data_IF_376725826145
#
_entry.id   IF_376725826145
#
_cell.length_a   1.000
_cell.length_b   1.000
_cell.length_c   1.000
_cell.angle_alpha   90.00
_cell.angle_beta   90.00
_cell.angle_gamma   90.00
#
_symmetry.space_group_name_H-M   'P 1'
#
loop_
_entity.id
_entity.type
_entity.pdbx_description
1 polymer ?
#
# COMPACT_ATOMS: atom_id res chain seq x y z
N UNK A 1 -1.82 11.93 -0.89
CA UNK A 1 -1.16 10.46 -1.72
C UNK A 1 -1.26 9.53 -0.53
N UNK A 2 -1.29 8.44 -0.67
CA UNK A 2 -1.98 7.65 0.49
C UNK A 2 -0.27 6.30 0.48
N UNK A 3 0.09 6.23 1.45
CA UNK A 3 1.37 5.18 1.66
C UNK A 3 1.08 4.25 2.51
N UNK A 4 1.96 3.25 2.46
CA UNK A 4 1.83 2.12 3.14
C UNK A 4 3.65 2.39 4.21
N UNK A 5 3.46 2.20 5.34
CA UNK A 5 4.58 2.31 6.17
C UNK A 5 4.55 1.15 7.04
N UNK A 6 5.68 0.36 7.26
CA UNK A 6 5.66 -0.88 8.12
C UNK A 6 7.25 -0.40 8.78
N UNK A 7 7.54 -0.91 9.79
CA UNK A 7 8.43 -1.28 10.70
C UNK A 7 9.77 -0.82 9.90
N UNK A 8 9.68 -1.95 8.53
CA UNK A 8 11.68 -1.56 8.34
C UNK A 8 11.73 -0.91 7.10
N UNK A 9 10.26 0.57 7.05
CA UNK A 9 10.30 1.06 5.98
C UNK A 9 11.19 2.80 6.35
N UNK A 10 12.09 2.52 5.17
CA UNK A 10 12.93 3.99 5.37
C UNK A 10 12.22 5.47 5.56
N UNK A 11 11.64 5.33 6.59
CA UNK A 11 11.26 6.87 7.22
C UNK A 11 11.28 8.36 6.45
N UNK A 12 12.47 8.35 6.10
CA UNK A 12 13.28 9.02 5.16
C UNK A 12 12.93 9.12 3.94
N UNK A 13 12.47 7.90 3.55
CA UNK A 13 11.85 8.07 1.68
C UNK A 13 10.22 7.97 1.39
N UNK A 14 9.71 8.15 2.58
CA UNK A 14 8.56 8.73 2.37
C UNK A 14 7.98 10.17 1.98
N UNK A 15 7.74 10.49 0.46
CA UNK A 15 6.99 11.94 0.29
C UNK A 15 6.61 12.49 1.11
N UNK A 16 7.53 14.05 1.41
CA UNK A 16 7.11 15.20 2.20
C UNK A 16 5.98 15.46 1.72
N UNK A 17 5.10 15.53 1.13
CA UNK A 17 3.67 15.95 0.32
C UNK A 17 2.77 14.83 0.94
N UNK A 18 2.80 13.74 1.64
CA UNK A 18 1.77 12.46 2.40
C UNK A 18 0.90 13.08 3.34
N UNK A 19 -0.46 13.20 2.86
CA UNK A 19 -1.73 13.81 4.00
C UNK A 19 -2.17 12.29 4.29
N UNK A 20 -1.93 10.72 3.57
CA UNK A 20 -2.56 9.72 4.47
C UNK A 20 -1.50 8.45 4.43
N UNK A 21 -1.48 7.97 5.57
CA UNK A 21 -0.80 7.17 5.57
C UNK A 21 -1.11 5.56 5.72
N UNK A 22 -0.98 4.32 5.72
CA UNK A 22 -1.42 3.24 5.72
C UNK A 22 -0.60 2.12 6.92
N UNK A 23 -1.20 2.26 7.96
CA UNK A 23 -0.09 1.44 8.95
C UNK A 23 0.00 -0.09 8.81
N UNK A 24 0.64 -0.97 8.32
CA UNK A 24 0.56 -1.95 7.66
C UNK A 24 0.92 -3.05 9.11
N UNK A 25 2.06 -2.37 10.18
CA UNK A 25 2.55 -2.56 11.30
C UNK A 25 2.63 -1.44 12.67
N UNK A 26 2.30 -1.83 13.32
CA UNK A 26 2.69 -1.42 14.79
C UNK A 26 3.87 -0.51 14.51
N UNK A 27 4.34 1.46 14.59
CA UNK A 27 5.35 1.68 14.41
C UNK A 27 6.16 1.82 15.33
N UNK A 28 7.33 2.49 15.96
CA UNK A 28 8.08 2.66 17.16
C UNK A 28 7.49 3.91 16.93
N UNK A 29 8.06 4.54 18.57
CA UNK A 29 7.58 6.02 18.75
C UNK A 29 8.23 7.08 18.25
N UNK A 30 9.67 6.21 18.03
CA UNK A 30 10.79 7.99 17.11
C UNK A 30 10.33 7.99 15.28
N UNK A 31 10.28 7.15 14.89
CA UNK A 31 9.20 6.93 13.75
C UNK A 31 8.16 7.40 13.36
N UNK A 32 6.75 6.88 14.29
CA UNK A 32 5.85 8.38 14.42
C UNK A 32 6.01 9.62 15.11
N UNK A 33 7.08 9.77 15.76
CA UNK A 33 7.03 11.23 16.45
C UNK A 33 7.69 11.99 15.31
N UNK A 34 8.43 11.29 14.15
CA UNK A 34 9.54 12.20 12.96
C UNK A 34 8.29 12.12 11.51
N UNK A 35 7.59 11.08 11.40
CA UNK A 35 6.54 11.22 10.69
C UNK A 35 5.52 12.57 10.87
N UNK A 36 4.99 12.50 12.14
CA UNK A 36 4.40 13.72 12.42
C UNK A 36 4.72 15.05 12.42
N UNK A 37 5.93 14.99 12.48
CA UNK A 37 6.47 16.41 12.78
C UNK A 37 6.96 17.27 11.14
N UNK A 38 7.45 16.04 10.50
CA UNK A 38 7.83 16.58 9.28
C UNK A 38 7.07 16.50 8.20
N UNK A 39 5.62 15.89 8.19
CA UNK A 39 4.87 15.27 7.36
C UNK A 39 3.21 16.26 7.38
N UNK A 40 2.81 17.00 6.54
CA UNK A 40 1.41 17.05 6.93
C UNK A 40 0.14 16.27 6.83
N UNK A 41 0.09 15.00 8.03
CA UNK A 41 -0.56 13.94 7.86
C UNK A 41 -2.13 14.09 8.58
N UNK A 42 -3.08 13.97 7.70
CA UNK A 42 -4.01 14.53 8.35
C UNK A 42 -5.20 13.00 8.51
N UNK A 43 -4.71 12.26 7.58
CA UNK A 43 -5.23 10.82 8.23
C UNK A 43 -4.60 9.25 8.27
N UNK A 44 -4.77 8.65 9.28
CA UNK A 44 -4.56 7.64 9.50
C UNK A 44 -5.06 6.47 9.22
N UNK A 45 -4.68 5.60 8.00
CA UNK A 45 -5.59 4.24 8.08
C UNK A 45 -5.03 3.01 8.42
N UNK A 46 -5.55 2.09 9.03
CA UNK A 46 -4.89 1.02 9.63
C UNK A 46 -6.22 -0.18 9.87
N UNK A 47 -5.36 -1.49 10.26
CA UNK A 47 -5.98 -2.23 10.15
C UNK A 47 -6.82 -2.80 11.95
N UNK A 48 -7.73 -3.47 11.96
CA UNK A 48 -8.20 -3.24 13.16
C UNK A 48 -7.13 -4.16 14.08
N UNK A 49 -6.90 -5.43 13.95
CA UNK A 49 -5.96 -5.77 14.37
C UNK A 49 -4.42 -5.10 14.82
N UNK A 50 -3.99 -3.96 14.30
CA UNK A 50 -2.91 -2.76 14.00
C UNK A 50 -3.41 -2.50 15.10
N UNK A 51 -4.76 -1.87 14.91
CA UNK A 51 -5.22 -1.31 16.18
C UNK A 51 -4.89 -1.59 17.37
N UNK A 52 -5.52 -2.72 17.54
CA UNK A 52 -5.36 -3.15 19.04
C UNK A 52 -3.68 -3.40 19.63
N UNK A 53 -2.78 -3.61 18.74
CA UNK A 53 -1.46 -3.75 18.88
C UNK A 53 -0.87 -2.59 19.34
N UNK A 54 -1.73 -1.56 18.72
CA UNK A 54 -0.78 -0.24 18.84
C UNK A 54 -0.81 0.53 20.43
N UNK A 55 0.58 0.74 20.81
CA UNK A 55 0.50 1.27 22.10
C UNK A 55 -0.48 2.49 22.65
N UNK A 56 -1.09 2.11 23.38
CA UNK A 56 -2.73 3.47 24.17
C UNK A 56 -1.69 4.91 24.12
N UNK A 57 -0.60 5.07 24.23
CA UNK A 57 0.71 6.17 24.16
C UNK A 57 0.44 6.31 22.98
N UNK A 58 0.75 6.03 21.95
CA UNK A 58 1.00 6.45 20.21
C UNK A 58 -0.72 7.02 19.95
N UNK A 59 -1.63 6.03 20.19
CA UNK A 59 -2.86 5.94 19.89
C UNK A 59 -3.50 7.83 20.71
N UNK A 60 -3.22 8.00 21.99
CA UNK A 60 -3.43 8.95 22.45
C UNK A 60 -2.93 10.18 21.90
N UNK A 61 -1.59 10.31 21.55
CA UNK A 61 -0.02 11.28 20.60
C UNK A 61 -1.29 11.56 18.92
N UNK A 62 -1.62 10.50 18.65
CA UNK A 62 -2.77 10.73 17.46
C UNK A 62 -3.94 11.50 17.69
N UNK A 63 -4.37 11.14 18.35
CA UNK A 63 -5.95 11.57 18.64
C UNK A 63 -6.02 13.18 19.44
N UNK A 64 -4.64 13.59 19.89
CA UNK A 64 -4.08 14.78 20.54
C UNK A 64 -3.65 15.70 19.36
N UNK A 65 -3.31 15.29 18.16
CA UNK A 65 -2.77 16.21 16.99
C UNK A 65 -4.16 16.27 15.82
N UNK A 66 -5.33 15.69 15.86
CA UNK A 66 -6.57 15.85 15.39
C UNK A 66 -6.36 15.03 13.77
N UNK A 67 -5.59 14.01 14.44
CA UNK A 67 -5.36 13.10 12.99
C UNK A 67 -6.43 11.93 13.40
N UNK A 68 -7.39 11.75 11.97
CA UNK A 68 -8.28 10.81 11.95
C UNK A 68 -7.60 9.48 11.62
N UNK A 69 -8.48 9.12 12.27
CA UNK A 69 -7.96 7.47 12.38
C UNK A 69 -9.05 6.43 11.52
N UNK A 70 -8.62 6.33 10.78
CA UNK A 70 -9.50 5.58 9.97
C UNK A 70 -8.75 3.58 9.70
N UNK A 71 -10.32 2.37 9.95
CA UNK A 71 -10.08 1.09 10.37
C UNK A 71 -10.53 0.64 8.73
N UNK A 72 -9.04 0.03 8.17
CA UNK A 72 -9.78 -0.59 6.87
C UNK A 72 -9.94 -1.58 6.80
N UNK A 73 -10.93 -2.21 5.76
CA UNK A 73 -11.27 -3.65 5.69
C UNK A 73 -10.57 -4.52 4.08
N UNK A 74 -9.93 -2.91 3.73
CA UNK A 74 -9.05 -3.87 2.11
C UNK A 74 -7.91 -4.66 2.59
N UNK A 75 -8.41 -6.10 1.82
CA UNK A 75 -7.31 -6.96 1.83
C UNK A 75 -6.83 -7.25 0.56
N UNK A 76 -5.72 -8.27 0.12
CA UNK A 76 -5.15 -8.56 -0.47
C UNK A 76 -3.56 -7.49 -0.63
N UNK A 77 -2.35 -8.70 -1.40
CA UNK A 77 -1.29 -8.49 -1.68
C UNK A 77 -0.50 -6.70 -2.84
N UNK A 78 -0.32 -6.12 -2.37
CA UNK A 78 0.18 -4.80 -3.37
C UNK A 78 1.11 -5.66 -5.21
N UNK A 79 0.53 -5.59 -5.75
CA UNK A 79 0.71 -5.69 -7.38
C UNK A 79 2.32 -5.25 -7.20
N UNK A 80 3.19 -6.33 -7.75
CA UNK A 80 4.72 -5.65 -7.91
C UNK A 80 4.67 -5.90 -9.60
N UNK A 81 3.65 -4.98 -10.31
CA UNK A 81 3.94 -4.32 -11.77
C UNK A 81 3.64 -3.46 -11.81
N UNK A 82 4.10 -2.80 -13.23
CA UNK A 82 4.35 -2.18 -13.73
C UNK A 82 2.93 -1.23 -13.98
N UNK A 83 2.24 0.07 -13.87
CA UNK A 83 1.08 0.19 -14.69
C UNK A 83 0.70 -0.31 -15.87
N UNK A 84 1.82 0.06 -16.72
CA UNK A 84 2.29 -0.56 -18.36
C UNK A 84 2.30 -1.89 -18.43
N UNK A 85 2.40 -2.56 -17.71
CA UNK A 85 2.49 -4.35 -18.03
C UNK A 85 1.28 -4.42 -17.31
N UNK A 86 0.30 -3.69 -16.37
CA UNK A 86 -0.60 -3.93 -16.20
C UNK A 86 -1.60 -3.73 -17.23
N UNK A 87 -2.32 -2.84 -18.11
CA UNK A 87 -2.30 -2.59 -19.14
C UNK A 87 -2.03 -3.42 -20.44
N UNK A 88 -1.31 -4.22 -20.46
CA UNK A 88 -0.66 -4.79 -21.60
C UNK A 88 -1.41 -6.02 -21.21
N UNK A 89 -1.30 -6.78 -20.07
CA UNK A 89 -1.78 -8.14 -19.45
C UNK A 89 -3.23 -7.93 -20.40
N UNK A 90 -3.78 -6.91 -19.62
CA UNK A 90 -5.76 -6.82 -19.94
C UNK A 90 -5.64 -6.27 -21.06
N UNK A 91 -5.21 -5.79 -22.36
CA UNK A 91 -5.24 -6.13 -23.68
C UNK A 91 -4.80 -6.85 -23.86
N UNK A 92 -3.78 -7.95 -24.20
CA UNK A 92 -3.45 -9.36 -24.58
C UNK A 92 -4.48 -10.42 -24.18
N UNK A 93 -5.14 -10.44 -23.02
CA UNK A 93 -6.00 -10.87 -22.36
C UNK A 93 -7.74 -10.63 -23.35
N UNK A 94 -7.79 -9.15 -23.83
CA UNK A 94 -8.71 -8.95 -24.97
C UNK A 94 -8.69 -9.56 -25.89
N UNK A 95 -7.59 -9.38 -26.36
CA UNK A 95 -7.02 -10.33 -27.73
C UNK A 95 -7.02 -11.49 -27.42
N UNK A 96 -7.87 -12.67 -26.93
CA UNK A 96 -7.98 -13.66 -25.98
C UNK A 96 -6.76 -14.77 -25.69
N UNK A 97 -6.00 -13.77 -25.68
CA UNK A 97 -4.24 -14.56 -25.38
C UNK A 97 -4.61 -15.88 -24.12
N UNK A 98 -4.37 -17.02 -24.23
CA UNK A 98 -4.07 -17.58 -23.17
C UNK A 98 -3.03 -16.91 -22.00
N UNK A 99 -3.54 -17.55 -21.06
CA UNK A 99 -2.76 -16.95 -19.73
C UNK A 99 -1.13 -16.99 -19.18
N UNK A 100 -1.12 -18.75 -20.38
CA UNK A 100 0.10 -19.30 -20.78
C UNK A 100 1.09 -18.52 -21.92
N UNK A 101 0.12 -17.93 -22.90
CA UNK A 101 0.76 -16.59 -23.94
C UNK A 101 1.02 -15.85 -23.57
N UNK A 102 0.36 -14.95 -22.25
CA UNK A 102 0.60 -14.02 -21.74
C UNK A 102 2.23 -13.90 -21.46
N UNK A 103 2.36 -15.14 -20.21
CA UNK A 103 3.26 -15.27 -19.58
C UNK A 103 4.51 -15.79 -20.59
N UNK A 104 4.23 -16.27 -22.18
CA UNK A 104 5.63 -16.05 -22.44
C UNK A 104 6.02 -15.01 -23.27
N UNK A 105 5.38 -13.54 -23.16
CA UNK A 105 5.12 -12.59 -24.14
C UNK A 105 5.69 -11.44 -23.12
N UNK A 106 5.31 -11.80 -22.24
CA UNK A 106 5.72 -10.46 -21.04
C UNK A 106 6.80 -10.94 -20.16
N UNK A 107 7.22 -12.34 -19.92
CA UNK A 107 7.75 -13.65 -19.01
C UNK A 107 7.74 -13.21 -17.61
N UNK A 108 6.05 -12.88 -17.49
CA UNK A 108 5.49 -12.57 -15.99
C UNK A 108 5.01 -14.14 -15.40
N UNK A 109 5.18 -14.66 -14.48
CA UNK A 109 4.70 -15.74 -13.87
C UNK A 109 3.42 -16.19 -14.18
N UNK A 110 2.71 -17.18 -14.50
CA UNK A 110 1.20 -17.40 -14.75
C UNK A 110 0.05 -17.09 -13.77
N UNK A 111 0.83 -17.23 -12.20
CA UNK A 111 0.34 -17.07 -10.79
C UNK A 111 0.34 -15.81 -11.03
N UNK A 112 0.98 -14.75 -11.65
CA UNK A 112 0.69 -13.35 -11.48
C UNK A 112 -0.08 -12.24 -12.17
N UNK A 113 0.02 -13.12 -13.14
CA UNK A 113 -0.98 -12.84 -14.76
C UNK A 113 -2.59 -13.43 -14.40
N UNK A 114 -2.51 -14.47 -13.92
CA UNK A 114 -3.88 -15.45 -13.12
C UNK A 114 -4.80 -14.12 -12.05
N UNK A 115 -3.73 -14.05 -11.34
CA UNK A 115 -4.01 -12.81 -9.80
C UNK A 115 -4.34 -11.48 -10.31
N UNK A 116 -4.02 -10.91 -10.98
CA UNK A 116 -3.89 -9.73 -11.77
C UNK A 116 -5.55 -9.58 -12.66
N UNK A 117 -5.87 -10.99 -13.42
CA UNK A 117 -7.41 -10.96 -13.44
C UNK A 117 -7.90 -11.45 -12.83
N UNK A 118 -7.95 -12.40 -11.50
CA UNK A 118 -9.24 -12.73 -11.29
C UNK A 118 -9.58 -11.57 -9.44
N UNK A 119 -8.09 -11.65 -9.13
CA UNK A 119 -8.36 -11.37 -7.46
C UNK A 119 -7.39 -9.59 -7.16
N UNK A 120 -6.72 -9.52 -7.74
CA UNK A 120 -5.95 -8.11 -7.77
C UNK A 120 -6.95 -7.16 -6.99
N UNK A 121 -6.72 -5.97 -6.32
CA UNK A 121 -6.80 -4.86 -5.80
C UNK A 121 -6.61 -4.10 -6.78
N UNK A 122 -6.54 -3.69 -7.72
CA UNK A 122 -5.81 -2.17 -8.60
C UNK A 122 -5.14 -1.52 -8.09
N UNK A 123 -6.27 -1.17 -6.61
CA UNK A 123 -5.88 0.03 -6.29
C UNK A 123 -4.45 -0.09 -5.16
N UNK A 124 -3.79 -1.00 -5.09
CA UNK A 124 -2.20 -1.22 -4.11
C UNK A 124 -1.73 -1.52 -5.39
N UNK A 125 -0.65 -0.09 -5.89
CA UNK A 125 0.67 -0.75 -6.38
C UNK A 125 2.15 -0.93 -5.81
N UNK A 126 3.01 -1.58 -5.71
CA UNK A 126 4.19 -1.30 -5.30
C UNK A 126 5.35 -0.19 -6.37
N UNK A 127 5.72 0.80 -5.56
CA UNK A 127 6.58 1.22 -6.49
C UNK A 127 7.91 1.33 -5.72
N UNK A 128 9.22 -0.11 -5.88
CA UNK A 128 10.21 -0.49 -5.27
C UNK A 128 9.95 -0.51 -4.02
N UNK A 129 10.34 0.09 -2.66
CA UNK A 129 9.82 -0.27 -1.41
C UNK A 129 8.95 0.25 -1.03
N UNK A 130 8.32 0.82 -1.74
CA UNK A 130 6.96 1.58 -0.87
C UNK A 130 5.65 1.28 -1.84
N UNK A 131 4.42 1.33 -1.27
CA UNK A 131 3.06 0.71 -1.67
C UNK A 131 2.43 1.74 -1.33
N UNK A 132 2.03 2.30 -2.63
CA UNK A 132 0.82 2.90 -2.92
C UNK A 132 -0.04 3.05 -3.11
N UNK A 133 -1.52 3.62 -2.47
CA UNK A 133 -2.54 2.99 -2.93
C UNK A 133 -3.48 4.58 -3.96
N UNK A 134 -3.96 3.64 -5.15
CA UNK A 134 -4.30 4.56 -5.92
C UNK A 134 -5.77 4.94 -5.36
N UNK A 135 -5.76 5.94 -5.55
CA UNK A 135 -7.60 6.58 -5.25
C UNK A 135 -8.29 6.84 -6.69
#
# INVERSE_FOLDING_TARGET
MKIAVSEDTDVKKVPKDTEEIHLVRPIKKENLDFLLKNRPIKKISLSSSCLKRLPKKAQIKIKERGIEISVEKKRGRALDLTMEQMLEIIELRKDYQSIREIEKVMDIPKSTVHYLLKYADRGKVKKGSTIMYLK
#
